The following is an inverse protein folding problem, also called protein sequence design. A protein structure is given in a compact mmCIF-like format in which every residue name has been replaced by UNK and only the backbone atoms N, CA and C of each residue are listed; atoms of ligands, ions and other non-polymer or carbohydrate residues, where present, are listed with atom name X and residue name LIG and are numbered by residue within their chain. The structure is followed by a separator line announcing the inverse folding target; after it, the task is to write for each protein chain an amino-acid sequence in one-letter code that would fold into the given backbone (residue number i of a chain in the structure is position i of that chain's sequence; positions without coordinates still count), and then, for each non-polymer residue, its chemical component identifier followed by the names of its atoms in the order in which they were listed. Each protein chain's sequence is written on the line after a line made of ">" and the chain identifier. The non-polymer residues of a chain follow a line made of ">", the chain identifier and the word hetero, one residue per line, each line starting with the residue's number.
data_IF_994987934021
#
_entry.id   IF_994987934021
#
_cell.length_a   1.000
_cell.length_b   1.000
_cell.length_c   1.000
_cell.angle_alpha   90.00
_cell.angle_beta   90.00
_cell.angle_gamma   90.00
#
_symmetry.space_group_name_H-M   'P 1'
#
loop_
_entity.id
_entity.type
_entity.pdbx_description
1 polymer ?
#
# COMPACT_ATOMS: atom_id res chain seq x y z
N UNK A 1 -13.13 4.81 -26.06
CA UNK A 1 -12.22 5.12 -25.15
C UNK A 1 -11.54 4.17 -24.28
N UNK A 2 -10.32 4.05 -24.14
CA UNK A 2 -9.50 3.19 -23.53
C UNK A 2 -9.62 3.19 -21.95
N UNK A 3 -8.65 1.56 -21.44
CA UNK A 3 -7.93 1.93 -20.51
C UNK A 3 -8.60 0.96 -19.27
N UNK A 4 -8.81 -0.80 -19.54
CA UNK A 4 -8.73 -1.50 -18.17
C UNK A 4 -7.91 -1.14 -17.15
N UNK A 5 -8.85 -0.71 -15.75
CA UNK A 5 -8.01 -1.04 -14.36
C UNK A 5 -8.74 -1.05 -13.18
N UNK A 6 -10.11 -1.57 -13.51
CA UNK A 6 -10.83 -1.56 -12.41
C UNK A 6 -11.51 -3.12 -12.24
N UNK A 7 -10.72 -3.41 -11.81
CA UNK A 7 -11.18 -5.41 -11.54
C UNK A 7 -11.67 -5.48 -10.07
N UNK A 8 -12.93 -5.21 -10.13
CA UNK A 8 -13.73 -5.29 -8.81
C UNK A 8 -14.05 -6.94 -8.86
N UNK A 9 -13.72 -7.27 -7.33
CA UNK A 9 -13.45 -8.62 -7.27
C UNK A 9 -13.88 -9.06 -5.97
N UNK A 10 -14.99 -9.59 -5.55
CA UNK A 10 -15.80 -10.32 -4.46
C UNK A 10 -15.86 -9.63 -3.04
N UNK A 11 -17.03 -9.67 -2.44
CA UNK A 11 -16.91 -9.10 -1.25
C UNK A 11 -16.49 -9.77 -0.05
N UNK A 12 -15.15 -9.91 0.20
CA UNK A 12 -14.61 -9.94 1.58
C UNK A 12 -14.88 -8.68 3.38
N UNK A 13 -14.92 -8.64 3.73
CA UNK A 13 -14.95 -7.37 4.64
C UNK A 13 -13.61 -7.42 4.78
N UNK A 14 -12.43 -6.62 4.21
CA UNK A 14 -11.22 -6.35 4.51
C UNK A 14 -10.69 -5.31 5.33
N UNK A 15 -11.46 -4.06 5.16
CA UNK A 15 -11.17 -2.97 5.71
C UNK A 15 -10.63 -2.70 7.31
N UNK A 16 -9.23 -3.59 7.93
CA UNK A 16 -8.90 -3.28 8.55
C UNK A 16 -7.60 -2.24 8.58
N UNK A 17 -7.39 -2.02 7.57
CA UNK A 17 -6.53 -0.62 7.31
C UNK A 17 -7.29 0.35 7.60
N UNK A 18 -7.03 1.18 8.38
CA UNK A 18 -7.28 2.54 8.79
C UNK A 18 -7.58 3.87 7.77
N UNK A 19 -5.94 3.70 7.40
CA UNK A 19 -5.90 4.51 6.07
C UNK A 19 -5.49 3.66 5.21
N UNK A 20 -5.67 4.18 3.60
CA UNK A 20 -5.60 3.98 2.74
C UNK A 20 -4.03 4.01 2.33
N UNK A 21 -3.43 3.12 1.30
CA UNK A 21 -2.46 3.15 0.97
C UNK A 21 -2.26 4.56 -0.47
N UNK A 22 -1.17 5.47 -0.62
CA UNK A 22 -1.01 6.46 -1.04
C UNK A 22 -1.06 5.80 -2.79
N UNK A 23 -1.39 6.42 -3.80
CA UNK A 23 -1.44 6.07 -5.44
C UNK A 23 -0.55 5.75 -6.13
N UNK A 24 0.54 6.24 -5.28
CA UNK A 24 1.90 5.51 -6.41
C UNK A 24 2.34 3.85 -5.28
N UNK A 25 1.63 3.65 -4.77
CA UNK A 25 1.59 2.29 -3.73
C UNK A 25 0.66 1.00 -5.23
N UNK A 26 1.64 -0.05 -4.99
CA UNK A 26 1.45 -1.08 -6.06
C UNK A 26 -0.40 -2.03 -4.80
N UNK A 27 -0.74 -2.64 -5.59
CA UNK A 27 -1.86 -3.60 -4.89
C UNK A 27 -1.18 -4.33 -3.71
N UNK A 28 -0.13 -4.43 -4.15
CA UNK A 28 0.51 -5.42 -2.64
C UNK A 28 0.75 -6.85 -3.25
N UNK A 29 0.32 -7.11 -4.54
CA UNK A 29 0.09 -9.39 -4.29
C UNK A 29 1.06 -9.38 -4.54
N UNK A 30 2.51 -8.85 -5.70
CA UNK A 30 3.65 -9.36 -4.95
C UNK A 30 4.90 -8.96 -3.81
N UNK A 31 3.76 -8.19 -2.73
CA UNK A 31 4.44 -8.15 -1.73
C UNK A 31 5.20 -9.25 -0.55
N UNK A 32 6.44 -9.29 -0.11
CA UNK A 32 6.95 -10.58 0.41
C UNK A 32 6.53 -10.29 2.04
N UNK A 33 7.38 -10.65 2.75
CA UNK A 33 6.43 -10.81 4.37
C UNK A 33 7.24 -9.09 4.70
N UNK A 34 8.32 -8.49 3.97
CA UNK A 34 8.58 -7.49 4.86
C UNK A 34 7.74 -5.94 4.23
N UNK A 35 7.62 -6.61 2.82
CA UNK A 35 7.10 -5.49 2.06
C UNK A 35 6.10 -5.55 2.52
N UNK A 36 4.77 -6.37 2.75
CA UNK A 36 3.23 -7.07 3.42
C UNK A 36 3.41 -6.27 4.72
N UNK A 37 4.22 -5.98 6.04
CA UNK A 37 4.55 -5.89 6.83
C UNK A 37 4.32 -3.99 7.26
N UNK A 38 5.41 -3.28 6.56
CA UNK A 38 5.71 -2.45 6.06
C UNK A 38 4.19 -1.65 5.75
N UNK A 39 3.58 -2.33 4.73
CA UNK A 39 2.48 -1.93 4.12
C UNK A 39 1.17 -1.90 5.11
N UNK A 40 1.06 -2.97 5.89
CA UNK A 40 0.08 -3.06 6.84
C UNK A 40 0.48 -2.06 8.30
N UNK A 41 1.76 -1.59 8.66
CA UNK A 41 2.15 -0.67 9.32
C UNK A 41 1.17 0.71 9.23
N UNK A 42 1.52 0.70 7.82
CA UNK A 42 1.86 2.17 7.57
C UNK A 42 -0.13 2.29 7.53
N UNK A 43 -0.69 1.33 6.92
CA UNK A 43 -2.20 1.20 6.90
C UNK A 43 -2.60 1.53 8.59
N UNK A 44 -2.25 0.99 9.70
CA UNK A 44 -2.84 1.43 10.65
C UNK A 44 -1.96 2.41 11.45
N UNK A 45 -1.29 2.54 11.24
CA UNK A 45 -0.05 3.77 11.97
C UNK A 45 -1.15 5.42 12.25
N UNK A 46 -1.71 5.88 13.01
CA UNK A 46 -2.31 7.19 13.03
C UNK A 46 -1.55 8.47 12.90
N UNK A 47 -0.10 8.19 13.28
CA UNK A 47 1.05 9.33 12.81
C UNK A 47 1.19 9.53 11.63
N UNK A 48 0.48 10.69 10.84
CA UNK A 48 1.03 10.63 9.68
C UNK A 48 2.45 11.05 9.24
N UNK A 49 3.29 11.59 9.66
CA UNK A 49 4.43 11.63 10.04
C UNK A 49 5.57 10.04 10.11
N UNK A 50 4.75 9.19 11.09
CA UNK A 50 5.46 7.66 10.77
C UNK A 50 4.94 6.68 10.03
N UNK A 51 3.42 7.00 9.45
CA UNK A 51 2.97 6.36 7.98
C UNK A 51 3.93 6.75 6.78
N UNK A 52 3.98 8.30 6.26
CA UNK A 52 4.86 8.31 5.40
C UNK A 52 6.41 7.79 5.29
N UNK A 53 6.61 7.70 6.32
CA UNK A 53 8.27 6.85 6.64
C UNK A 53 8.24 5.49 6.21
N UNK A 54 6.98 4.96 6.78
CA UNK A 54 6.65 3.47 6.65
C UNK A 54 6.54 3.19 4.91
N UNK A 55 5.98 3.81 4.61
CA UNK A 55 5.40 3.98 2.99
C UNK A 55 7.15 4.80 2.19
N UNK A 56 7.95 5.25 2.56
CA UNK A 56 9.15 5.66 2.12
C UNK A 56 9.73 3.97 2.27
N UNK A 57 9.66 3.49 2.90
CA UNK A 57 10.67 2.40 3.75
C UNK A 57 10.14 1.39 2.66
N UNK A 58 9.04 1.46 2.43
CA UNK A 58 8.54 0.22 1.65
C UNK A 58 8.53 0.65 -0.19
N UNK A 59 8.57 1.77 -0.69
CA UNK A 59 8.95 2.30 -1.61
C UNK A 59 10.67 1.69 -2.02
N UNK A 60 11.58 2.17 -1.12
CA UNK A 60 12.65 1.48 -1.28
C UNK A 60 12.92 0.26 -1.05
N UNK A 61 12.64 -0.86 -0.58
CA UNK A 61 12.51 -1.84 -0.40
C UNK A 61 12.19 -2.44 -1.90
N UNK A 62 10.77 -2.04 -2.15
CA UNK A 62 10.23 -2.41 -3.51
C UNK A 62 10.52 -1.68 -4.97
N UNK A 63 12.08 -0.90 -4.78
CA UNK A 63 12.72 -0.45 -5.88
C UNK A 63 11.87 0.67 -6.33
N UNK A 64 10.80 1.08 -5.71
CA UNK A 64 9.56 2.06 -6.61
C UNK A 64 10.31 3.47 -6.08
N UNK A 65 11.13 4.28 -7.22
CA UNK A 65 11.74 5.40 -7.31
C UNK A 65 10.69 6.65 -6.95
N UNK A 66 10.25 7.20 -5.98
CA UNK A 66 9.97 8.48 -6.15
C UNK A 66 10.10 9.33 -7.07
N UNK A 67 8.74 9.82 -7.51
CA UNK A 67 9.33 10.84 -8.55
C UNK A 67 9.41 12.21 -8.20
#
# INVERSE_FOLDING_TARGET
>A
MGGTGSGSGVGIPRNTAKYPPPADIPDGNDDDVVARQLREAAMREPDPAVREKLWAEYRKYKGIEQP
#
